data_IF_064709034224
#
_entry.id   IF_064709034224
#
_cell.length_a   1.000
_cell.length_b   1.000
_cell.length_c   1.000
_cell.angle_alpha   90.00
_cell.angle_beta   90.00
_cell.angle_gamma   90.00
#
_symmetry.space_group_name_H-M   'P 1'
#
loop_
_entity.id
_entity.type
_entity.pdbx_description
1 polymer ?
#
# COMPACT_ATOMS: atom_id res chain seq x y z
N UNK A 1 -17.33 0.87 -9.50
CA UNK A 1 -17.00 1.75 -8.43
C UNK A 1 -18.71 2.02 -7.82
N UNK A 2 -18.07 1.71 -6.07
CA UNK A 2 -18.89 1.71 -4.89
C UNK A 2 -18.82 3.05 -4.43
N UNK A 3 -20.29 3.35 -3.77
CA UNK A 3 -20.12 4.21 -3.29
C UNK A 3 -20.53 3.87 -1.49
N UNK A 4 -20.03 5.10 -1.12
CA UNK A 4 -20.39 5.06 0.70
C UNK A 4 -21.15 6.08 1.19
N UNK A 5 -21.38 6.73 2.10
CA UNK A 5 -22.07 8.24 2.74
C UNK A 5 -21.19 9.12 2.07
N UNK A 6 -19.80 8.97 2.17
CA UNK A 6 -18.75 10.25 2.46
C UNK A 6 -17.50 9.53 1.50
N UNK A 7 -17.56 8.51 0.68
CA UNK A 7 -16.51 8.07 -0.48
C UNK A 7 -16.75 7.43 -1.22
N UNK A 8 -15.88 7.39 -2.43
CA UNK A 8 -16.02 6.70 -3.76
C UNK A 8 -14.85 6.06 -3.83
N UNK A 9 -15.12 4.85 -4.13
CA UNK A 9 -14.58 3.60 -4.27
C UNK A 9 -14.30 2.86 -5.50
N UNK A 10 -13.07 2.53 -5.55
CA UNK A 10 -12.84 1.77 -7.22
C UNK A 10 -11.62 0.55 -6.18
N UNK A 11 -12.08 -0.67 -7.46
CA UNK A 11 -11.42 -1.79 -7.35
C UNK A 11 -10.60 -2.42 -8.53
N UNK A 12 -9.99 -1.84 -8.95
CA UNK A 12 -8.65 -2.32 -10.36
C UNK A 12 -7.99 -3.57 -9.87
N UNK A 13 -8.34 -4.25 -10.47
CA UNK A 13 -7.48 -5.76 -10.16
C UNK A 13 -5.95 -5.69 -10.67
N UNK A 14 -5.49 -4.41 -11.35
CA UNK A 14 -4.13 -3.96 -11.64
C UNK A 14 -3.98 -2.74 -11.65
N UNK A 15 -2.57 -1.81 -11.34
CA UNK A 15 -2.02 -0.85 -11.09
C UNK A 15 -1.95 0.06 -12.89
N UNK A 16 -2.29 -1.10 -13.99
CA UNK A 16 -2.35 -0.48 -15.09
C UNK A 16 -3.54 0.70 -15.32
N UNK A 17 -4.67 0.11 -14.62
CA UNK A 17 -6.16 1.04 -14.64
C UNK A 17 -5.53 2.82 -14.09
N UNK A 18 -4.49 2.84 -13.53
CA UNK A 18 -3.89 4.19 -13.01
C UNK A 18 -3.23 4.83 -14.24
N UNK A 19 -3.99 5.84 -15.00
CA UNK A 19 -3.73 6.25 -16.01
C UNK A 19 -2.57 7.61 -15.76
N UNK A 20 -2.72 7.69 -14.36
CA UNK A 20 -1.96 8.94 -13.88
C UNK A 20 -0.64 8.20 -12.95
N UNK A 21 0.55 9.53 -12.78
CA UNK A 21 1.29 8.86 -11.89
C UNK A 21 0.90 7.93 -10.22
N UNK A 22 1.63 7.92 -9.48
CA UNK A 22 1.37 7.44 -8.59
C UNK A 22 2.28 7.55 -7.25
N UNK A 23 1.79 8.27 -6.51
CA UNK A 23 2.67 8.73 -5.02
C UNK A 23 3.04 7.48 -4.32
N UNK A 24 4.09 6.47 -4.64
CA UNK A 24 4.35 4.98 -3.81
C UNK A 24 4.66 5.30 -2.42
N UNK A 25 4.30 4.75 -1.67
CA UNK A 25 4.84 4.90 -0.10
C UNK A 25 5.61 3.42 0.23
N UNK A 26 6.82 3.56 0.65
CA UNK A 26 7.47 2.18 0.75
C UNK A 26 7.48 1.97 2.41
N UNK A 27 6.69 2.57 3.15
CA UNK A 27 6.53 2.81 4.56
C UNK A 27 5.15 2.28 5.12
N UNK A 28 5.56 1.49 6.84
CA UNK A 28 4.03 1.25 6.80
C UNK A 28 3.46 2.44 7.50
N UNK A 29 2.90 3.20 7.06
CA UNK A 29 2.15 4.66 7.42
C UNK A 29 0.43 3.93 8.63
N UNK A 30 0.66 3.71 9.37
CA UNK A 30 -0.14 3.68 10.47
C UNK A 30 -1.63 4.55 10.51
N UNK A 31 -0.76 5.55 10.35
CA UNK A 31 -1.65 6.74 10.49
C UNK A 31 -3.30 6.66 9.22
N UNK A 32 -2.53 6.31 8.20
CA UNK A 32 -3.31 5.87 6.84
C UNK A 32 -4.10 4.11 6.78
N UNK A 33 -3.72 3.80 7.99
CA UNK A 33 -4.76 2.72 8.46
C UNK A 33 -6.40 2.78 7.81
N UNK A 34 -7.09 1.92 7.60
CA UNK A 34 -8.32 1.88 7.29
C UNK A 34 -9.15 1.97 8.64
N UNK A 35 -9.46 3.19 9.59
CA UNK A 35 -9.95 2.65 10.66
C UNK A 35 -11.39 3.39 10.92
N UNK A 36 -12.17 4.12 10.14
CA UNK A 36 -13.43 4.21 10.17
C UNK A 36 -14.13 3.73 9.11
N UNK A 37 -15.75 4.04 9.43
CA UNK A 37 -16.66 3.97 8.60
C UNK A 37 -17.09 3.38 7.31
N UNK A 38 -16.03 2.74 6.74
CA UNK A 38 -16.02 2.41 5.12
C UNK A 38 -17.11 1.02 5.10
N UNK A 39 -18.70 1.06 5.06
CA UNK A 39 -19.70 0.38 4.95
C UNK A 39 -19.44 -0.65 3.82
N UNK A 40 -18.48 -0.75 3.50
CA UNK A 40 -18.29 -2.26 2.29
C UNK A 40 -17.89 -3.15 3.19
N UNK A 41 -18.53 -3.94 2.55
CA UNK A 41 -18.44 -5.75 2.94
C UNK A 41 -17.51 -6.86 1.49
N UNK A 42 -16.69 -7.54 2.38
CA UNK A 42 -16.24 -8.29 0.87
C UNK A 42 -16.39 -9.64 1.50
N UNK A 43 -16.51 -10.64 0.69
CA UNK A 43 -16.11 -12.07 0.64
C UNK A 43 -14.97 -12.69 0.29
N UNK A 44 -14.29 -12.86 1.82
CA UNK A 44 -12.85 -13.57 1.50
C UNK A 44 -12.86 -14.91 1.45
N UNK A 45 -11.52 -15.06 1.18
CA UNK A 45 -11.34 -16.58 1.56
C UNK A 45 -10.37 -16.87 2.56
N UNK A 46 -9.98 -17.74 3.56
CA UNK A 46 -9.29 -18.02 4.13
C UNK A 46 -8.73 -19.26 4.61
N UNK A 47 -7.65 -19.65 4.69
CA UNK A 47 -7.36 -20.82 5.70
C UNK A 47 -7.34 -20.71 6.85
N UNK A 48 -8.28 -22.21 7.26
CA UNK A 48 -8.84 -22.42 9.57
C UNK A 48 -8.00 -22.82 9.49
N UNK A 49 -7.59 -23.09 10.97
CA UNK A 49 -7.21 -23.99 11.95
C UNK A 49 -6.99 -25.42 11.43
N UNK A 50 -7.76 -25.66 10.80
CA UNK A 50 -7.99 -26.76 10.26
C UNK A 50 -7.14 -27.51 8.98
N UNK A 51 -6.80 -26.67 8.37
CA UNK A 51 -6.14 -26.20 7.23
C UNK A 51 -7.25 -26.15 5.80
N UNK A 52 -8.63 -26.16 6.28
CA UNK A 52 -9.64 -26.12 5.16
C UNK A 52 -9.77 -24.63 4.81
N UNK A 53 -9.91 -24.44 3.57
CA UNK A 53 -10.75 -22.98 2.55
C UNK A 53 -12.10 -22.86 2.97
N UNK A 54 -12.08 -21.43 3.92
CA UNK A 54 -13.73 -21.62 4.43
C UNK A 54 -13.73 -19.77 4.00
N UNK A 55 -14.56 -19.74 3.53
CA UNK A 55 -15.34 -17.93 3.61
C UNK A 55 -15.94 -17.30 4.51
N UNK A 56 -15.71 -15.42 4.55
CA UNK A 56 -16.40 -15.08 5.38
C UNK A 56 -16.63 -13.96 4.83
N UNK A 57 -17.33 -12.96 4.90
CA UNK A 57 -17.68 -11.83 4.68
C UNK A 57 -17.13 -10.54 5.83
N UNK A 58 -16.33 -9.70 5.47
CA UNK A 58 -15.82 -8.74 6.65
C UNK A 58 -15.80 -7.71 5.79
N UNK A 59 -16.06 -6.29 6.59
CA UNK A 59 -16.09 -5.55 6.46
C UNK A 59 -14.48 -4.94 5.90
N UNK A 60 -13.73 -4.14 4.82
CA UNK A 60 -12.75 -3.56 4.79
C UNK A 60 -12.10 -3.25 5.46
N UNK A 61 -12.56 -2.74 6.60
CA UNK A 61 -11.00 -2.55 7.26
C UNK A 61 -10.72 -3.89 7.86
N UNK A 62 -11.72 -4.46 8.52
CA UNK A 62 -11.12 -5.91 9.02
C UNK A 62 -10.18 -7.16 8.29
N UNK A 63 -9.82 -6.56 6.89
CA UNK A 63 -9.32 -7.12 6.08
C UNK A 63 -7.45 -6.91 6.10
N UNK A 64 -6.40 -7.87 6.02
CA UNK A 64 -5.16 -6.78 6.66
C UNK A 64 -5.22 -6.34 5.10
N UNK A 65 -4.22 -5.29 5.48
CA UNK A 65 -3.99 -4.09 4.04
C UNK A 65 -3.04 -3.68 4.14
N UNK A 66 -2.37 -2.42 3.51
CA UNK A 66 -1.41 -1.68 3.38
C UNK A 66 -1.65 -0.45 2.31
N UNK A 67 -1.43 0.92 2.68
CA UNK A 67 -1.52 2.12 2.17
C UNK A 67 0.24 1.74 1.10
N UNK A 68 -0.60 1.88 -0.07
CA UNK A 68 0.23 1.89 -1.06
C UNK A 68 0.80 2.91 -1.33
N UNK A 69 0.25 3.93 -1.48
CA UNK A 69 0.16 5.36 -1.83
C UNK A 69 -1.05 6.06 -2.14
N UNK A 70 -0.85 7.32 -3.10
CA UNK A 70 -1.92 8.20 -3.40
C UNK A 70 -1.47 9.13 -4.92
N UNK A 71 -3.08 8.86 -5.54
CA UNK A 71 -2.63 9.92 -7.19
C UNK A 71 -2.67 11.54 -6.98
N UNK A 72 -1.22 11.85 -7.86
CA UNK A 72 -1.27 13.29 -7.83
C UNK A 72 -2.49 13.60 -8.52
N UNK A 73 -2.84 15.06 -8.00
CA UNK A 73 -4.33 16.09 -8.85
C UNK A 73 -5.74 15.64 -7.90
N UNK A 74 -5.44 14.23 -7.30
CA UNK A 74 -6.77 13.65 -6.60
C UNK A 74 -6.63 14.21 -5.27
N UNK A 75 -7.36 15.04 -4.95
CA UNK A 75 -7.29 15.21 -3.23
C UNK A 75 -8.08 14.13 -2.75
N UNK A 76 -6.99 13.46 -1.34
CA UNK A 76 -7.30 12.50 -0.41
C UNK A 76 -7.64 10.59 -1.26
N UNK A 77 -7.27 11.07 -2.64
CA UNK A 77 -7.38 9.87 -3.19
C UNK A 77 -5.82 8.30 -2.73
N UNK A 78 -6.48 7.74 -1.42
CA UNK A 78 -5.63 6.66 -1.17
C UNK A 78 -5.91 5.15 -2.03
N UNK A 79 -4.69 4.76 -2.03
CA UNK A 79 -4.39 3.59 -3.07
C UNK A 79 -4.08 2.73 -2.27
N UNK A 80 -5.03 1.27 -1.53
CA UNK A 80 -4.55 -0.18 -0.75
C UNK A 80 -4.36 -1.24 -1.35
N UNK A 81 -3.57 -1.98 -0.73
CA UNK A 81 -3.37 -3.47 -1.07
C UNK A 81 -3.94 -3.89 -0.57
N UNK A 82 -4.91 -4.97 -0.62
CA UNK A 82 -5.75 -5.87 0.44
C UNK A 82 -5.01 -7.63 0.70
N UNK A 83 -4.90 -8.41 1.65
CA UNK A 83 -4.13 -9.47 1.52
C UNK A 83 -5.34 -10.76 2.14
N UNK A 84 -6.38 -10.66 1.46
CA UNK A 84 -7.10 -11.40 2.29
C UNK A 84 -6.92 -12.87 2.90
N UNK A 85 -5.82 -13.50 2.14
CA UNK A 85 -5.42 -14.67 3.33
C UNK A 85 -4.47 -14.88 4.07
N UNK A 86 -4.16 -13.11 4.34
CA UNK A 86 -3.64 -13.43 5.80
C UNK A 86 -4.39 -12.98 6.78
N UNK A 87 -5.27 -13.37 6.65
CA UNK A 87 -7.22 -12.83 7.77
C UNK A 87 -6.60 -14.19 8.40
N UNK A 88 -6.78 -13.99 9.43
CA UNK A 88 -7.12 -15.05 10.43
C UNK A 88 -7.92 -14.75 11.86
N UNK A 89 -9.14 -15.76 12.00
CA UNK A 89 -10.04 -15.74 13.35
C UNK A 89 -9.51 -15.46 14.37
N UNK A 90 -8.34 -15.57 14.99
CA UNK A 90 -8.26 -15.53 16.24
C UNK A 90 -7.27 -13.96 16.21
N UNK A 91 -6.87 -13.57 15.17
CA UNK A 91 -5.84 -12.18 14.72
C UNK A 91 -6.85 -11.17 14.42
N UNK A 92 -7.35 -9.75 15.90
CA UNK A 92 -7.76 -8.65 15.06
C UNK A 92 -6.43 -7.70 14.27
N UNK A 93 -5.68 -7.87 13.92
CA UNK A 93 -4.21 -7.39 13.52
C UNK A 93 -4.45 -7.23 12.31
N UNK A 94 -4.98 -5.91 11.26
CA UNK A 94 -5.56 -5.86 10.41
C UNK A 94 -3.99 -4.98 8.96
N UNK A 95 -2.82 -4.79 9.87
CA UNK A 95 -1.63 -4.55 9.36
C UNK A 95 -0.99 -5.65 9.01
N UNK A 96 -0.14 -5.19 8.33
CA UNK A 96 0.90 -6.09 8.00
C UNK A 96 2.16 -6.13 8.96
N UNK A 97 2.54 -7.05 9.64
CA UNK A 97 3.87 -7.52 10.37
C UNK A 97 4.97 -6.51 9.94
N UNK A 98 6.17 -6.08 10.80
CA UNK A 98 7.07 -5.77 10.00
C UNK A 98 7.86 -6.67 9.30
N UNK A 99 7.80 -7.95 9.70
CA UNK A 99 8.76 -9.11 8.74
C UNK A 99 7.68 -9.37 7.53
N UNK A 100 6.47 -9.48 7.54
CA UNK A 100 5.52 -9.53 5.98
C UNK A 100 5.68 -7.84 5.25
N UNK A 101 6.07 -7.15 5.48
CA UNK A 101 6.43 -5.92 5.21
C UNK A 101 7.67 -5.59 4.26
N UNK A 102 8.78 -6.22 5.42
CA UNK A 102 10.00 -6.80 5.04
C UNK A 102 10.10 -7.05 3.51
N UNK A 103 9.27 -8.21 3.31
CA UNK A 103 9.38 -9.42 2.55
C UNK A 103 8.11 -8.66 1.39
N UNK A 104 7.28 -7.81 1.49
CA UNK A 104 6.68 -7.11 0.28
C UNK A 104 7.28 -6.18 -0.11
N UNK A 105 7.98 -5.01 0.24
CA UNK A 105 8.82 -4.05 0.18
C UNK A 105 10.11 -4.75 -1.16
N UNK A 106 10.80 -5.12 -0.15
CA UNK A 106 12.33 -5.39 -0.27
C UNK A 106 12.55 -7.25 -1.62
N UNK A 107 11.52 -8.20 -1.36
CA UNK A 107 11.56 -8.99 -1.84
C UNK A 107 10.45 -9.04 -3.23
N UNK A 108 8.90 -8.03 -3.11
CA UNK A 108 8.48 -8.20 -4.14
C UNK A 108 8.14 -6.96 -4.74
N UNK A 109 7.60 -5.73 -4.50
CA UNK A 109 7.78 -4.53 -4.75
C UNK A 109 9.30 -3.86 -5.30
N UNK A 110 10.13 -3.71 -4.95
CA UNK A 110 11.30 -3.09 -5.07
C UNK A 110 12.14 -4.15 -6.29
N UNK A 111 12.14 -5.71 -6.27
CA UNK A 111 12.52 -6.37 -7.59
C UNK A 111 11.27 -6.10 -8.53
N UNK A 112 10.20 -5.93 -8.41
CA UNK A 112 8.99 -5.60 -9.44
C UNK A 112 9.52 -3.94 -9.96
N UNK A 113 9.99 -3.25 -8.94
CA UNK A 113 10.81 -2.09 -9.68
C UNK A 113 11.92 -1.47 -10.27
N UNK A 114 12.51 -2.41 -9.51
CA UNK A 114 13.83 -2.58 -10.43
C UNK A 114 14.11 -3.07 -11.89
N UNK A 115 13.30 -3.94 -12.13
CA UNK A 115 13.31 -4.44 -13.30
C UNK A 115 12.03 -3.83 -14.73
N UNK A 116 11.58 -3.02 -14.20
CA UNK A 116 10.75 -1.69 -15.48
C UNK A 116 11.34 -0.43 -15.19
N UNK A 117 12.10 -0.20 -13.92
CA UNK A 117 12.12 1.55 -13.71
C UNK A 117 13.45 1.50 -14.66
N UNK A 118 13.85 2.51 -15.23
CA UNK A 118 14.89 3.03 -15.25
C UNK A 118 16.09 3.71 -14.39
N UNK A 119 17.17 3.01 -14.56
CA UNK A 119 18.64 3.36 -13.23
C UNK A 119 18.21 5.07 -12.68
N UNK A 120 18.38 5.83 -13.82
CA UNK A 120 17.77 7.44 -13.02
C UNK A 120 16.93 7.19 -12.57
N UNK A 121 16.03 7.05 -12.24
CA UNK A 121 14.55 6.87 -11.80
C UNK A 121 15.19 6.05 -10.10
N UNK A 122 15.31 4.88 -10.55
CA UNK A 122 15.87 3.86 -9.39
C UNK A 122 16.70 4.81 -8.07
N UNK A 123 18.05 5.16 -8.69
CA UNK A 123 18.45 6.52 -7.97
C UNK A 123 17.89 7.01 -6.66
N UNK A 124 16.55 7.58 -6.95
CA UNK A 124 15.98 8.49 -5.90
C UNK A 124 15.08 7.12 -5.02
N UNK A 125 14.72 6.29 -5.36
CA UNK A 125 13.96 4.93 -4.42
C UNK A 125 14.89 4.39 -3.89
N UNK A 126 14.43 4.51 -2.12
CA UNK A 126 14.98 3.53 -1.44
C UNK A 126 14.61 2.11 -1.87
N UNK A 127 16.11 1.76 -1.68
CA UNK A 127 16.49 0.16 -1.93
C UNK A 127 15.81 -1.04 -1.12
N UNK A 128 15.54 -0.37 0.30
CA UNK A 128 14.88 -1.29 0.58
C UNK A 128 14.05 -0.75 1.87
N UNK A 129 12.85 -1.50 2.38
CA UNK A 129 11.92 -0.90 3.70
C UNK A 129 12.72 -0.76 4.72
N UNK A 130 13.99 -0.99 5.45
CA UNK A 130 14.52 -0.42 6.41
C UNK A 130 15.30 0.67 6.22
N UNK A 131 15.66 1.39 4.78
CA UNK A 131 16.14 2.35 4.79
C UNK A 131 15.00 3.34 4.35
N UNK A 132 14.01 3.28 4.14
CA UNK A 132 12.47 3.49 3.83
C UNK A 132 12.05 4.54 5.79
N UNK A 133 12.56 3.38 6.52
CA UNK A 133 12.09 3.65 7.83
C UNK A 133 13.00 4.41 8.31
N UNK A 134 13.96 4.88 8.02
CA UNK A 134 15.03 5.62 8.29
C UNK A 134 15.52 6.76 8.01
N UNK A 135 14.85 6.78 6.26
CA UNK A 135 14.45 8.27 6.14
C UNK A 135 13.23 8.81 6.41
N UNK A 136 12.63 8.34 6.94
CA UNK A 136 10.95 8.58 7.59
C UNK A 136 10.77 9.05 8.87
N UNK A 137 11.81 8.17 9.84
CA UNK A 137 12.00 8.78 10.99
C UNK A 137 12.89 9.57 11.16
N UNK A 138 14.49 9.77 10.42
CA UNK A 138 15.06 11.25 10.49
C UNK A 138 14.15 12.35 10.34
N UNK A 139 13.19 12.46 9.13
CA UNK A 139 12.45 13.46 8.38
C UNK A 139 11.46 13.91 9.67
N UNK A 140 11.23 12.49 10.60
CA UNK A 140 10.23 12.94 11.56
C UNK A 140 10.85 13.56 12.75
N UNK A 141 11.81 13.37 12.62
CA UNK A 141 12.50 14.25 14.00
C UNK A 141 13.16 16.32 13.41
N UNK A 142 13.58 16.15 11.94
CA UNK A 142 13.75 17.65 11.06
C UNK A 142 12.28 17.82 11.31
N UNK A 143 11.33 17.65 11.44
CA UNK A 143 9.80 18.20 11.50
C UNK A 143 9.70 18.80 12.57
N UNK A 144 10.01 18.18 13.72
CA UNK A 144 9.82 18.88 15.32
C UNK A 144 10.26 20.86 15.16
N UNK A 145 10.79 20.80 14.12
CA UNK A 145 11.75 22.16 14.00
C UNK A 145 11.44 23.06 12.77
N UNK A 146 10.27 22.85 12.04
CA UNK A 146 9.79 23.64 10.96
C UNK A 146 8.44 23.47 10.65
N UNK A 147 8.21 24.68 9.57
CA UNK A 147 6.15 24.50 9.50
C UNK A 147 5.91 24.12 8.17
N UNK A 148 4.57 23.40 9.00
CA UNK A 148 3.34 23.26 7.89
C UNK A 148 2.96 22.41 6.90
N UNK A 149 2.25 21.95 6.57
CA UNK A 149 1.89 20.25 6.29
C UNK A 149 1.93 19.77 4.62
N UNK A 150 1.88 20.90 3.66
CA UNK A 150 1.52 20.80 2.31
C UNK A 150 3.46 20.52 1.54
N UNK A 151 4.18 20.75 2.19
CA UNK A 151 5.56 19.84 2.05
C UNK A 151 5.66 18.34 2.65
N UNK A 152 4.58 18.46 3.50
CA UNK A 152 4.69 16.78 4.64
C UNK A 152 4.62 15.57 3.43
N UNK A 153 3.52 15.92 2.57
CA UNK A 153 2.95 14.88 1.64
C UNK A 153 3.95 14.03 0.60
N UNK A 154 5.44 14.95 0.05
CA UNK A 154 6.48 14.93 -0.73
C UNK A 154 7.51 14.52 -0.10
N UNK A 155 8.18 14.17 1.44
CA UNK A 155 9.38 13.40 1.48
C UNK A 155 9.22 12.23 1.82
N UNK A 156 7.62 11.24 1.77
CA UNK A 156 8.07 9.60 2.10
C UNK A 156 7.16 8.83 1.07
N UNK A 157 7.01 9.77 0.03
CA UNK A 157 6.40 9.39 -1.16
C UNK A 157 7.34 9.30 -2.47
N UNK A 158 7.39 8.65 -3.35
CA UNK A 158 8.47 8.81 -4.84
C UNK A 158 7.36 8.29 -6.24
N UNK A 159 7.46 9.43 -6.86
CA UNK A 159 6.76 9.45 -7.94
C UNK A 159 7.11 7.91 -9.29
N UNK A 160 6.17 6.91 -9.01
CA UNK A 160 6.02 6.43 -9.91
C UNK A 160 5.19 6.71 -11.32
N UNK A 161 5.83 6.26 -12.21
CA UNK A 161 5.20 7.14 -13.84
C UNK A 161 4.37 5.93 -14.70
N UNK A 162 2.77 6.42 -14.51
CA UNK A 162 2.16 5.73 -15.29
C UNK A 162 2.10 4.34 -16.38
N UNK A 163 3.08 4.39 -17.54
CA UNK A 163 3.67 3.66 -17.62
C UNK A 163 4.25 2.30 -17.47
N UNK A 164 4.98 2.35 -15.55
CA UNK A 164 5.82 1.87 -15.37
C UNK A 164 4.64 0.40 -14.39
N UNK A 165 3.72 1.18 -13.96
CA UNK A 165 2.17 0.59 -13.23
C UNK A 165 2.16 -0.78 -13.48
N UNK A 166 1.64 -0.81 -14.71
CA UNK A 166 1.26 -2.21 -15.64
C UNK A 166 2.20 -3.15 -15.33
N UNK A 167 3.59 -3.19 -16.06
CA UNK A 167 4.34 -4.09 -15.64
C UNK A 167 5.05 -4.70 -14.36
N UNK A 168 4.98 -3.56 -13.67
CA UNK A 168 5.61 -3.71 -11.72
C UNK A 168 4.14 -4.58 -11.52
N UNK A 169 3.08 -3.98 -12.06
CA UNK A 169 2.00 -4.68 -11.13
C UNK A 169 2.10 -6.69 -11.60
N UNK A 170 2.25 -6.64 -13.19
CA UNK A 170 2.04 -8.01 -13.38
C UNK A 170 3.43 -8.93 -12.81
N UNK A 171 4.72 -8.13 -12.92
CA UNK A 171 6.03 -8.99 -12.16
C UNK A 171 5.74 -9.10 -10.33
N UNK A 172 4.97 -8.09 -9.73
CA UNK A 172 4.06 -8.11 -8.26
C UNK A 172 3.44 -9.08 -8.35
N UNK A 173 2.68 -9.80 -8.84
CA UNK A 173 1.16 -10.55 -8.68
C UNK A 173 2.14 -11.92 -8.63
N UNK A 174 3.08 -12.22 -9.55
CA UNK A 174 3.67 -13.17 -9.72
C UNK A 174 5.15 -13.74 -8.38
N UNK A 175 5.00 -12.99 -7.73
CA UNK A 175 5.85 -12.75 -6.16
C UNK A 175 5.12 -12.91 -4.78
N UNK A 176 4.02 -12.63 -4.96
CA UNK A 176 2.90 -12.09 -3.65
C UNK A 176 1.69 -13.56 -3.67
#
# INVERSE_FOLDING_TARGET
ISRDVDSMLAFPTSLRALRTALYYCPTLEHRRHIQTNLHLERRIQYLGPDYQIRQRTLMLRDIPHLYLGSIPGIHDCSLYIFFPRLWQEDFKFTSLTQEQMLRFTDHAMWESISQHVPSDVLHHLPSSYRASQHKAAAYSQEMRTGPSDQMHRRSRTYLLQPQFLGPIWETLTQRV
#
